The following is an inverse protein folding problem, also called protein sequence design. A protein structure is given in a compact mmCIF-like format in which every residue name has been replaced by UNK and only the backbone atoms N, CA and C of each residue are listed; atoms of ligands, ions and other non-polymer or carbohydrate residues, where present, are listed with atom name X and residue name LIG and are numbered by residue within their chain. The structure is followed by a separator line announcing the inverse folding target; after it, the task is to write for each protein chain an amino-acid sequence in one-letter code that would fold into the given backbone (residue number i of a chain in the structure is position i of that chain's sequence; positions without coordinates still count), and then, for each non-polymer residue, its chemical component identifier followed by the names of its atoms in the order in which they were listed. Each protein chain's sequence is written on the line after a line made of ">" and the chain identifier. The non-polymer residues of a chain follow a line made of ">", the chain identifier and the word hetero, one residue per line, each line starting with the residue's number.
data_IF_820035250951
#
_entry.id   IF_820035250951
#
_cell.length_a   1.000
_cell.length_b   1.000
_cell.length_c   1.000
_cell.angle_alpha   90.00
_cell.angle_beta   90.00
_cell.angle_gamma   90.00
#
_symmetry.space_group_name_H-M   'P 1'
#
loop_
_entity.id
_entity.type
_entity.pdbx_description
1 polymer ?
#
# COMPACT_ATOMS: atom_id res chain seq x y z
N UNK A 1 26.93 34.04 53.45
CA UNK A 1 25.97 32.75 53.03
C UNK A 1 26.23 32.59 51.57
N UNK A 2 27.06 31.63 50.95
CA UNK A 2 27.26 31.56 49.45
C UNK A 2 26.25 30.91 49.02
N UNK A 3 26.02 31.75 47.70
CA UNK A 3 24.72 31.00 46.88
C UNK A 3 25.67 30.20 45.34
N UNK A 4 25.97 29.15 45.80
CA UNK A 4 26.60 28.18 44.99
C UNK A 4 25.35 28.16 43.81
N UNK A 5 24.84 29.26 42.48
CA UNK A 5 24.25 28.99 41.99
C UNK A 5 24.66 27.49 40.84
N UNK A 6 23.75 26.36 40.87
CA UNK A 6 24.48 24.90 40.27
C UNK A 6 23.84 25.44 38.74
N UNK A 7 24.82 25.45 37.73
CA UNK A 7 24.67 25.52 36.45
C UNK A 7 23.92 23.84 36.26
N UNK A 8 23.37 23.97 35.69
CA UNK A 8 21.92 22.65 35.85
C UNK A 8 22.92 22.00 34.11
N UNK A 9 23.91 21.44 34.02
CA UNK A 9 24.43 20.74 32.55
C UNK A 9 23.47 19.76 32.30
N UNK A 10 22.71 20.01 31.87
CA UNK A 10 21.56 19.21 31.30
C UNK A 10 21.08 18.94 29.93
N UNK A 11 20.81 18.31 29.24
CA UNK A 11 20.01 17.94 27.92
C UNK A 11 18.99 19.14 27.84
N UNK A 12 18.58 20.27 27.51
CA UNK A 12 17.80 20.98 27.20
C UNK A 12 16.80 21.04 25.79
N UNK A 13 15.58 20.92 26.20
CA UNK A 13 14.26 20.35 25.32
C UNK A 13 14.54 21.79 24.34
N UNK A 14 14.77 21.70 23.02
CA UNK A 14 14.56 22.73 22.18
C UNK A 14 13.15 23.87 22.68
N UNK A 15 13.09 24.82 23.22
CA UNK A 15 11.69 25.90 23.32
C UNK A 15 11.24 26.13 22.01
N UNK A 16 11.24 26.06 20.66
CA UNK A 16 11.04 26.54 20.03
C UNK A 16 9.89 25.22 19.24
N UNK A 17 8.34 26.28 19.83
CA UNK A 17 6.93 25.07 19.34
C UNK A 17 6.95 24.73 17.57
N UNK A 18 6.97 23.74 17.43
CA UNK A 18 6.44 23.38 16.04
C UNK A 18 5.49 24.24 15.62
N UNK A 19 4.66 24.66 14.46
CA UNK A 19 3.97 25.82 14.33
C UNK A 19 2.51 24.59 14.33
N UNK A 20 1.51 25.25 15.20
CA UNK A 20 0.20 25.06 14.97
C UNK A 20 0.04 23.89 13.66
N UNK A 21 -0.41 22.84 13.51
CA UNK A 21 -0.71 22.54 12.60
C UNK A 21 -1.26 23.16 11.45
N UNK A 22 -0.98 23.75 10.35
CA UNK A 22 -1.65 24.39 9.40
C UNK A 22 -2.86 24.07 8.76
N UNK A 23 -3.72 24.20 8.81
CA UNK A 23 -4.77 23.23 8.47
C UNK A 23 -5.14 23.12 7.24
N UNK A 24 -4.85 21.54 7.01
CA UNK A 24 -4.78 21.00 5.64
C UNK A 24 -5.97 21.33 4.63
N UNK A 25 -5.74 21.59 3.56
CA UNK A 25 -6.60 21.55 2.21
C UNK A 25 -7.85 20.97 2.46
N UNK A 26 -8.89 21.21 2.21
CA UNK A 26 -10.44 19.87 2.18
C UNK A 26 -9.86 19.15 1.04
N UNK A 27 -10.34 18.31 0.77
CA UNK A 27 -9.93 17.03 0.39
C UNK A 27 -10.18 17.14 -1.21
N UNK A 28 -9.91 16.88 -2.34
CA UNK A 28 -10.22 16.92 -3.96
C UNK A 28 -11.82 16.24 -4.12
N UNK A 29 -12.08 16.92 -4.44
CA UNK A 29 -13.94 16.69 -5.16
C UNK A 29 -13.64 15.50 -5.68
N UNK A 30 -14.81 14.19 -5.40
CA UNK A 30 -14.75 12.57 -5.96
C UNK A 30 -15.49 13.40 -7.62
N UNK A 31 -14.88 13.24 -8.79
CA UNK A 31 -15.37 13.29 -9.82
C UNK A 31 -16.72 12.28 -10.29
N UNK A 32 -17.06 12.60 -10.54
CA UNK A 32 -18.61 12.00 -10.96
C UNK A 32 -18.18 10.76 -12.41
N UNK A 33 -18.49 9.55 -12.09
CA UNK A 33 -18.71 8.65 -12.63
C UNK A 33 -18.98 8.70 -13.80
N UNK A 34 -17.83 8.83 -15.06
CA UNK A 34 -17.61 9.22 -16.31
C UNK A 34 -17.59 8.00 -17.13
N UNK A 35 -19.32 7.85 -17.78
CA UNK A 35 -19.24 6.92 -18.57
C UNK A 35 -20.90 6.34 -18.21
N UNK A 36 -21.17 5.44 -18.94
CA UNK A 36 -21.97 4.33 -18.99
C UNK A 36 -21.24 2.78 -18.51
N UNK A 37 -22.53 2.22 -17.52
CA UNK A 37 -21.69 1.29 -17.14
C UNK A 37 -21.22 0.21 -18.28
N UNK A 38 -19.84 -0.32 -18.82
CA UNK A 38 -19.50 -0.77 -19.37
C UNK A 38 -19.98 -2.21 -19.19
N UNK A 39 -20.70 -2.97 -19.93
CA UNK A 39 -21.01 -4.16 -20.20
C UNK A 39 -20.11 -5.46 -19.78
N UNK A 40 -20.50 -6.29 -19.20
CA UNK A 40 -19.13 -7.16 -19.20
C UNK A 40 -18.87 -8.22 -20.38
N UNK A 41 -17.90 -8.45 -20.70
CA UNK A 41 -16.90 -9.32 -21.63
C UNK A 41 -18.31 -10.72 -22.24
N UNK A 42 -18.55 -10.68 -23.78
CA UNK A 42 -19.60 -11.53 -23.91
C UNK A 42 -19.22 -13.11 -23.35
N UNK A 43 -18.13 -13.50 -23.45
CA UNK A 43 -17.08 -14.73 -22.75
C UNK A 43 -17.04 -14.74 -21.69
N UNK A 44 -16.80 -13.51 -20.70
CA UNK A 44 -16.35 -13.77 -19.22
C UNK A 44 -15.19 -13.16 -19.43
N UNK A 45 -14.84 -12.96 -18.02
CA UNK A 45 -13.02 -11.73 -17.93
C UNK A 45 -12.01 -12.64 -17.59
N UNK A 46 -12.44 -14.28 -17.82
CA UNK A 46 -11.35 -15.53 -17.53
C UNK A 46 -12.23 -16.62 -18.17
N UNK A 47 -11.04 -16.68 -19.00
CA UNK A 47 -11.06 -18.01 -20.25
C UNK A 47 -10.46 -18.76 -19.42
N UNK A 48 -10.06 -19.57 -18.78
CA UNK A 48 -9.19 -20.62 -18.70
C UNK A 48 -8.76 -21.83 -19.37
N UNK A 49 -7.27 -21.95 -19.63
CA UNK A 49 -7.20 -23.08 -21.04
C UNK A 49 -7.89 -23.96 -20.98
N UNK A 50 -8.36 -24.81 -21.79
CA UNK A 50 -8.51 -26.37 -21.41
C UNK A 50 -7.57 -27.29 -20.85
N UNK A 51 -7.94 -27.53 -19.33
CA UNK A 51 -6.92 -28.21 -18.65
C UNK A 51 -6.73 -29.42 -19.29
N UNK A 52 -7.58 -30.14 -20.15
CA UNK A 52 -7.58 -31.85 -20.80
C UNK A 52 -6.11 -32.06 -21.61
N UNK A 53 -6.07 -30.58 -22.40
CA UNK A 53 -4.40 -30.40 -23.40
C UNK A 53 -3.50 -30.85 -21.96
N UNK A 54 -3.54 -30.11 -20.61
CA UNK A 54 -2.10 -30.27 -19.87
C UNK A 54 -2.14 -31.96 -19.67
N UNK A 55 -3.12 -32.75 -19.46
CA UNK A 55 -2.92 -34.28 -19.27
C UNK A 55 -2.83 -35.34 -20.41
N UNK A 56 -3.09 -34.86 -21.42
CA UNK A 56 -2.98 -35.15 -23.30
C UNK A 56 -0.97 -35.74 -23.26
N UNK A 57 -0.68 -35.15 -22.19
CA UNK A 57 1.10 -35.48 -22.57
C UNK A 57 1.32 -36.53 -22.09
N UNK A 58 2.16 -37.14 -22.82
CA UNK A 58 2.41 -38.47 -22.99
C UNK A 58 3.35 -38.73 -21.64
N UNK A 59 3.15 -39.38 -21.03
CA UNK A 59 3.98 -40.21 -19.85
C UNK A 59 5.75 -40.37 -20.04
N UNK A 60 6.19 -39.68 -18.86
CA UNK A 60 7.57 -39.88 -19.13
C UNK A 60 8.25 -41.13 -18.63
N UNK A 61 9.03 -41.68 -19.37
CA UNK A 61 9.34 -42.86 -18.99
C UNK A 61 10.15 -42.98 -17.79
N UNK A 62 9.69 -43.47 -17.15
CA UNK A 62 9.89 -43.98 -15.32
C UNK A 62 11.31 -44.35 -15.35
N UNK A 63 12.15 -44.52 -15.06
CA UNK A 63 13.45 -44.44 -14.62
C UNK A 63 13.29 -46.01 -13.58
N UNK A 64 13.42 -47.26 -14.11
CA UNK A 64 13.48 -48.30 -12.59
C UNK A 64 14.73 -48.63 -11.65
N UNK A 65 14.29 -48.72 -10.41
CA UNK A 65 15.38 -49.20 -9.24
C UNK A 65 15.74 -50.99 -9.39
#
# INVERSE_FOLDING_TARGET
>A
MESSSSIEEGCTTPKHRIPVAFHCPPPPRKKSPGGAKREPPKNGYFQPPDLDSLFTLQPRREACA
#
